data_IF_067249153204
#
_entry.id   IF_067249153204
#
_cell.length_a   1.000
_cell.length_b   1.000
_cell.length_c   1.000
_cell.angle_alpha   90.00
_cell.angle_beta   90.00
_cell.angle_gamma   90.00
#
_symmetry.space_group_name_H-M   'P 1'
#
loop_
_entity.id
_entity.type
_entity.pdbx_description
1 polymer ?
#
# COMPACT_ATOMS: atom_id res chain seq x y z
N UNK A 1 12.30 -12.08 5.38
CA UNK A 1 12.70 -11.33 4.26
C UNK A 1 11.23 -11.37 3.27
N UNK A 2 11.48 -10.41 3.02
CA UNK A 2 9.65 -9.95 2.61
C UNK A 2 9.19 -9.88 1.16
N UNK A 3 8.40 -10.37 0.76
CA UNK A 3 7.77 -10.07 -0.94
C UNK A 3 7.34 -8.85 -0.32
N UNK A 4 6.59 -7.78 -1.52
CA UNK A 4 6.05 -6.48 -1.20
C UNK A 4 5.43 -6.23 -2.65
N UNK A 5 3.95 -6.89 -2.61
CA UNK A 5 3.09 -6.91 -3.64
C UNK A 5 2.23 -6.16 -3.37
N UNK A 6 2.00 -4.78 -4.67
CA UNK A 6 0.93 -3.24 -4.61
C UNK A 6 0.49 -3.38 -5.98
N UNK A 7 -0.93 -3.32 -6.12
CA UNK A 7 -1.61 -3.14 -6.91
C UNK A 7 -2.56 -2.39 -7.19
N UNK A 8 -2.59 -1.63 -8.15
CA UNK A 8 -3.67 -0.60 -8.76
C UNK A 8 -3.72 0.32 -7.64
N UNK A 9 -2.51 0.81 -7.12
CA UNK A 9 -2.11 2.04 -6.04
C UNK A 9 -2.68 3.43 -6.34
N UNK A 10 -3.73 3.67 -6.34
CA UNK A 10 -4.20 4.97 -6.44
C UNK A 10 -4.59 6.15 -5.58
N UNK A 11 -3.58 6.69 -5.18
CA UNK A 11 -3.72 8.40 -4.53
C UNK A 11 -3.93 9.86 -4.53
N UNK A 12 -5.52 10.20 -4.13
CA UNK A 12 -5.44 12.00 -4.35
C UNK A 12 -5.35 12.69 -3.20
N UNK A 13 -5.23 13.78 -3.36
CA UNK A 13 -5.08 15.07 -2.58
C UNK A 13 -5.88 16.11 -3.05
N UNK A 14 -6.81 15.92 -2.47
CA UNK A 14 -8.18 16.65 -3.25
C UNK A 14 -8.36 16.05 -3.90
N UNK A 15 -8.44 17.05 -5.47
CA UNK A 15 -9.36 17.21 -6.85
C UNK A 15 -7.62 16.66 -7.39
N UNK A 16 -6.29 16.44 -7.13
CA UNK A 16 -5.62 16.29 -7.53
C UNK A 16 -4.92 14.80 -7.19
N UNK A 17 -4.91 13.43 -8.57
CA UNK A 17 -4.22 12.65 -8.46
C UNK A 17 -2.83 12.61 -8.32
N UNK A 18 -2.35 12.10 -7.07
CA UNK A 18 -0.74 11.95 -6.92
C UNK A 18 -0.10 10.74 -7.49
N UNK A 19 -0.89 9.81 -7.54
CA UNK A 19 -0.80 8.27 -8.05
C UNK A 19 -1.67 7.79 -8.48
N UNK A 20 -1.19 7.46 -10.12
CA UNK A 20 -1.86 6.53 -10.77
C UNK A 20 -2.08 5.15 -11.15
N UNK A 21 -2.50 4.55 -10.41
CA UNK A 21 -2.22 3.19 -10.79
C UNK A 21 -1.26 2.18 -10.42
N UNK A 22 -0.50 2.58 -9.66
CA UNK A 22 0.78 2.11 -9.77
C UNK A 22 0.75 0.80 -9.10
N UNK A 23 1.73 -0.47 -10.21
CA UNK A 23 1.55 -1.82 -9.76
C UNK A 23 2.89 -2.35 -9.56
N UNK A 24 3.42 -2.88 -8.68
CA UNK A 24 4.56 -3.42 -8.16
C UNK A 24 4.88 -4.51 -7.48
N UNK A 25 5.45 -5.25 -8.25
CA UNK A 25 5.51 -6.86 -7.06
C UNK A 25 7.43 -6.64 -6.94
N UNK A 26 7.51 -6.73 -5.70
CA UNK A 26 8.61 -6.91 -5.27
C UNK A 26 9.57 -8.47 -4.81
N UNK A 27 10.13 -9.24 -5.34
CA UNK A 27 10.63 -10.43 -4.57
C UNK A 27 11.75 -10.07 -3.64
N UNK A 28 11.48 -11.25 -3.00
CA UNK A 28 12.15 -11.17 -1.85
C UNK A 28 13.83 -11.48 -2.25
N UNK A 29 14.24 -10.32 -1.51
CA UNK A 29 15.69 -10.06 -2.17
C UNK A 29 15.89 -9.11 -3.12
N UNK A 30 15.15 -8.87 -3.54
CA UNK A 30 15.10 -7.69 -4.66
C UNK A 30 15.38 -5.98 -3.76
N UNK A 31 16.20 -5.32 -4.39
CA UNK A 31 16.42 -4.21 -3.81
C UNK A 31 15.96 -3.14 -5.38
N UNK A 32 14.67 -2.44 -5.12
CA UNK A 32 13.99 -1.44 -5.80
C UNK A 32 14.42 -0.30 -5.21
N UNK A 33 14.74 0.86 -6.59
CA UNK A 33 15.02 2.02 -5.87
C UNK A 33 13.89 2.90 -6.83
N UNK A 34 13.65 4.17 -6.25
CA UNK A 34 12.20 4.68 -6.71
C UNK A 34 12.59 5.93 -7.24
N UNK A 35 13.09 6.31 -8.32
CA UNK A 35 13.36 7.74 -9.04
C UNK A 35 12.65 8.52 -9.89
N UNK A 36 12.78 9.91 -9.68
CA UNK A 36 11.65 10.59 -9.93
C UNK A 36 11.39 12.12 -9.88
N UNK A 37 11.38 13.47 -10.40
CA UNK A 37 10.89 14.62 -9.98
C UNK A 37 10.41 15.10 -8.89
N UNK A 38 11.02 16.04 -8.26
CA UNK A 38 10.36 16.44 -7.03
C UNK A 38 8.90 16.44 -7.21
N UNK A 39 7.89 15.88 -5.86
CA UNK A 39 6.75 16.30 -6.46
C UNK A 39 5.42 15.06 -7.14
N UNK A 40 6.48 13.76 -7.47
CA UNK A 40 5.58 12.73 -8.33
C UNK A 40 4.96 11.77 -7.04
N UNK A 41 4.93 12.07 -5.99
CA UNK A 41 4.66 11.12 -5.01
C UNK A 41 5.57 9.52 -4.56
N UNK A 42 6.54 9.97 -4.67
CA UNK A 42 8.00 8.56 -4.22
C UNK A 42 7.81 8.67 -2.45
N UNK A 43 7.61 9.77 -1.51
CA UNK A 43 8.09 9.86 -0.48
C UNK A 43 6.37 9.28 0.22
N UNK A 44 5.69 9.58 -0.18
CA UNK A 44 3.87 8.97 -0.26
C UNK A 44 4.22 7.68 -0.34
N UNK A 45 4.75 6.85 -1.46
CA UNK A 45 4.34 5.55 -1.74
C UNK A 45 5.41 4.90 -0.94
N UNK A 46 6.95 5.67 -0.65
CA UNK A 46 7.28 4.69 0.63
C UNK A 46 6.54 4.80 2.08
N UNK A 47 5.65 5.70 2.28
CA UNK A 47 5.17 6.22 3.21
C UNK A 47 3.89 5.27 4.08
N UNK A 48 2.82 4.74 2.41
CA UNK A 48 2.12 3.67 2.67
C UNK A 48 2.61 2.41 2.35
N UNK A 49 3.75 2.15 2.13
CA UNK A 49 4.29 0.86 2.12
C UNK A 49 4.91 0.28 3.38
N UNK A 50 5.65 1.30 4.35
CA UNK A 50 5.41 1.34 5.25
C UNK A 50 4.21 1.75 6.39
N UNK A 51 2.83 1.53 5.81
CA UNK A 51 1.87 1.47 6.66
C UNK A 51 1.46 2.72 7.25
N UNK A 52 2.81 3.60 7.57
CA UNK A 52 2.25 5.18 7.65
C UNK A 52 1.66 6.03 7.16
N UNK A 53 1.07 5.90 5.97
CA UNK A 53 -0.05 6.58 5.52
C UNK A 53 -1.33 5.48 4.91
N UNK A 54 -2.61 5.63 4.88
CA UNK A 54 -3.28 4.75 4.38
C UNK A 54 -3.62 5.19 2.59
N UNK A 55 -3.38 3.93 1.32
CA UNK A 55 -4.13 3.97 0.28
C UNK A 55 -5.28 4.52 -0.13
N UNK A 56 -5.42 5.14 -1.06
CA UNK A 56 -6.61 5.50 -1.36
C UNK A 56 -7.45 4.98 -2.12
N UNK A 57 -6.99 4.06 -3.31
CA UNK A 57 -7.22 2.81 -3.50
C UNK A 57 -6.11 1.85 -4.00
N UNK A 58 -6.60 0.59 -4.05
CA UNK A 58 -5.49 -0.48 -4.23
C UNK A 58 -5.08 -1.09 -2.96
N UNK A 59 -4.51 -2.46 -3.30
CA UNK A 59 -4.16 -2.97 -2.42
C UNK A 59 -2.29 -3.19 -2.21
N UNK A 60 -1.49 -3.42 -0.80
CA UNK A 60 -0.32 -3.21 -0.45
C UNK A 60 -0.26 -4.92 -0.04
N UNK A 61 0.05 -5.96 -0.10
CA UNK A 61 0.15 -7.01 0.70
C UNK A 61 1.70 -7.03 0.84
N UNK A 62 2.49 -7.32 2.35
CA UNK A 62 3.93 -7.23 2.61
C UNK A 62 3.84 -8.75 3.12
N UNK A 63 4.75 -9.70 3.34
CA UNK A 63 5.24 -11.24 3.46
C UNK A 63 5.99 -11.08 4.93
N UNK A 64 6.41 -10.31 5.10
CA UNK A 64 7.18 -9.94 6.74
C UNK A 64 5.96 -9.15 7.68
N UNK A 65 5.31 -9.56 8.70
CA UNK A 65 4.77 -8.96 9.73
C UNK A 65 3.88 -7.92 9.59
N UNK A 66 2.20 -8.16 9.05
CA UNK A 66 1.38 -7.45 9.20
C UNK A 66 0.23 -7.02 8.35
N UNK A 67 -0.26 -8.30 7.42
CA UNK A 67 -1.29 -7.51 6.33
C UNK A 67 -2.25 -6.89 6.34
N UNK A 68 -1.81 -5.77 5.86
CA UNK A 68 -2.88 -4.50 5.93
C UNK A 68 -3.69 -4.60 4.38
N UNK A 69 -4.77 -5.20 4.35
CA UNK A 69 -5.39 -5.57 3.26
C UNK A 69 -6.59 -4.46 3.15
N UNK A 70 -6.17 -3.79 2.76
CA UNK A 70 -7.36 -2.26 2.58
C UNK A 70 -8.33 -2.90 1.50
N UNK A 71 -9.21 -3.67 2.23
CA UNK A 71 -10.27 -4.09 1.54
C UNK A 71 -11.93 -2.47 1.53
N UNK A 72 -11.62 -1.96 0.73
CA UNK A 72 -12.98 -1.12 0.69
C UNK A 72 -14.22 -2.34 0.30
N UNK A 73 -15.02 -2.13 1.21
CA UNK A 73 -16.54 -2.27 0.80
C UNK A 73 -17.32 -1.11 0.50
N UNK A 74 -17.53 -1.04 -0.24
CA UNK A 74 -18.75 0.09 -0.48
C UNK A 74 -20.08 -0.10 0.39
N UNK A 75 -20.38 0.53 1.23
CA UNK A 75 -21.60 0.18 2.31
C UNK A 75 -21.20 1.18 3.80
N UNK A 76 -21.82 2.11 3.90
CA UNK A 76 -21.82 2.56 4.82
C UNK A 76 -21.51 2.23 6.75
N UNK A 77 -21.09 2.96 7.46
CA UNK A 77 -20.19 2.36 9.06
C UNK A 77 -19.58 1.75 9.56
N UNK A 78 -18.47 2.40 10.12
CA UNK A 78 -17.72 1.89 11.40
C UNK A 78 -16.87 0.74 11.20
N UNK A 79 -15.23 1.17 11.41
CA UNK A 79 -14.41 0.82 12.27
C UNK A 79 -13.70 -0.83 11.55
N UNK A 80 -12.47 -0.33 10.82
CA UNK A 80 -11.56 -1.48 10.10
C UNK A 80 -11.52 -2.09 12.14
N UNK A 81 -12.00 -3.25 12.15
CA UNK A 81 -10.77 -3.65 13.65
C UNK A 81 -10.37 -4.50 13.04
N UNK A 82 -9.06 -4.40 13.77
CA UNK A 82 -8.09 -5.45 13.77
C UNK A 82 -7.96 -6.18 13.74
N UNK A 83 -7.80 -7.31 12.97
CA UNK A 83 -8.47 -8.93 12.89
C UNK A 83 -6.70 -9.22 12.37
N UNK A 84 -5.66 -9.24 13.20
CA UNK A 84 -4.35 -9.93 13.18
C UNK A 84 -4.82 -11.40 13.58
N UNK A 85 -5.20 -12.06 12.39
CA UNK A 85 -5.30 -13.26 11.81
C UNK A 85 -3.76 -13.90 11.73
N UNK A 86 -3.07 -14.18 12.73
CA UNK A 86 -1.66 -15.22 13.43
C UNK A 86 -1.76 -15.78 12.65
N UNK A 87 -1.56 -16.91 11.47
CA UNK A 87 -2.18 -18.29 11.00
C UNK A 87 -0.66 -18.73 10.95
N UNK A 88 -0.76 -19.55 12.59
CA UNK A 88 0.55 -19.98 13.34
C UNK A 88 0.26 -21.84 12.91
N UNK A 89 1.15 -22.17 11.93
CA UNK A 89 1.60 -23.48 11.31
C UNK A 89 2.06 -23.70 10.22
#
# INVERSE_FOLDING_TARGET
>A
MASVTIRDLRKFYGSTPVLHGVSIDIADGEFVALVGPSGCGKSTLLRMIAGLEEAGEGEIASADASSTTCRRRTGTSRWCSRTTRFTRT
#
